data_IF_527448998617
#
_entry.id   IF_527448998617
#
_cell.length_a   1.000
_cell.length_b   1.000
_cell.length_c   1.000
_cell.angle_alpha   90.00
_cell.angle_beta   90.00
_cell.angle_gamma   90.00
#
_symmetry.space_group_name_H-M   'P 1'
#
loop_
_entity.id
_entity.type
_entity.pdbx_description
1 polymer ?
#
# COMPACT_ATOMS: atom_id res chain seq x y z
N UNK A 1 -2.11 17.49 -2.14
CA UNK A 1 -3.03 15.91 -2.86
C UNK A 1 -2.85 16.03 -3.70
N UNK A 2 -3.13 15.05 -4.43
CA UNK A 2 -3.18 14.77 -5.76
C UNK A 2 -5.12 14.68 -6.55
N UNK A 3 -5.36 15.64 -6.68
CA UNK A 3 -6.53 16.00 -7.32
C UNK A 3 -6.68 15.03 -8.47
N UNK A 4 -7.65 14.41 -8.65
CA UNK A 4 -8.02 13.49 -9.82
C UNK A 4 -7.55 12.15 -10.03
N UNK A 5 -6.05 12.25 -8.94
CA UNK A 5 -5.60 10.59 -9.42
C UNK A 5 -6.40 9.50 -8.58
N UNK A 6 -6.70 8.26 -8.80
CA UNK A 6 -7.54 7.08 -7.80
C UNK A 6 -6.47 7.22 -7.31
N UNK A 7 -6.76 6.85 -5.30
CA UNK A 7 -5.56 6.55 -4.37
C UNK A 7 -6.05 4.92 -4.00
N UNK A 8 -4.92 4.32 -4.08
CA UNK A 8 -4.31 2.94 -3.45
C UNK A 8 -3.84 2.95 -2.22
N UNK A 9 -4.54 2.21 -1.39
CA UNK A 9 -3.89 1.99 0.22
C UNK A 9 -3.78 0.87 0.86
N UNK A 10 -3.43 0.60 1.82
CA UNK A 10 -3.51 -0.71 2.57
C UNK A 10 -4.07 -0.34 3.91
N UNK A 11 -5.49 -0.74 3.58
CA UNK A 11 -6.69 -0.76 4.67
C UNK A 11 -6.25 -1.91 6.29
N UNK A 12 -5.05 -1.47 7.52
CA UNK A 12 -5.08 -2.42 8.13
C UNK A 12 -5.70 -3.11 9.20
N UNK A 13 -6.43 -3.78 9.25
CA UNK A 13 -7.96 -3.97 10.09
C UNK A 13 -8.80 -4.14 9.82
N UNK A 14 -9.92 -4.55 10.19
CA UNK A 14 -11.58 -4.40 9.85
C UNK A 14 -12.13 -3.20 9.92
N UNK A 15 -13.21 -2.78 9.04
CA UNK A 15 -13.86 -1.30 9.47
C UNK A 15 -15.10 -2.42 10.36
N UNK A 16 -14.94 -1.77 11.44
CA UNK A 16 -16.06 -2.19 12.72
C UNK A 16 -16.47 -1.02 13.35
N UNK A 17 -17.58 -0.84 13.99
CA UNK A 17 -17.91 0.02 15.36
C UNK A 17 -17.30 -0.36 16.77
N UNK A 18 -17.27 -1.54 17.04
CA UNK A 18 -16.59 -2.31 18.00
C UNK A 18 -15.14 -2.02 18.30
N UNK A 19 -15.40 -1.60 19.43
CA UNK A 19 -14.00 -1.13 20.39
C UNK A 19 -13.55 -2.70 20.46
N UNK A 20 -11.98 -3.25 20.26
CA UNK A 20 -11.48 -3.80 20.02
C UNK A 20 -10.98 -4.59 21.50
N UNK A 21 -10.73 -5.53 22.06
CA UNK A 21 -10.49 -6.19 23.25
C UNK A 21 -8.90 -5.64 23.07
N UNK A 22 -8.43 -5.33 24.49
CA UNK A 22 -7.53 -4.34 24.64
C UNK A 22 -6.47 -5.67 24.98
N UNK A 23 -6.91 -6.77 25.53
CA UNK A 23 -5.75 -7.99 26.15
C UNK A 23 -4.91 -8.39 24.51
N UNK A 24 -5.31 -7.88 23.40
CA UNK A 24 -4.47 -8.35 22.42
C UNK A 24 -4.81 -6.96 21.92
N UNK A 25 -3.60 -7.30 20.36
CA UNK A 25 -3.47 -5.91 19.60
C UNK A 25 -4.39 -6.11 18.57
N UNK A 26 -5.77 -5.84 18.44
CA UNK A 26 -6.41 -5.89 17.21
C UNK A 26 -6.69 -4.38 16.70
N UNK A 27 -6.52 -4.18 15.74
CA UNK A 27 -6.81 -3.16 15.15
C UNK A 27 -7.98 -2.94 14.20
N UNK A 28 -9.15 -2.32 13.94
CA UNK A 28 -10.17 -2.24 13.47
C UNK A 28 -10.24 -0.34 12.82
N UNK A 29 -10.89 -0.04 11.98
CA UNK A 29 -11.27 1.30 11.24
C UNK A 29 -12.73 1.74 11.58
N UNK A 30 -12.74 2.86 12.09
CA UNK A 30 -14.15 3.18 12.37
C UNK A 30 -14.62 3.88 11.04
N UNK A 31 -16.55 3.01 10.71
CA UNK A 31 -16.98 3.49 9.56
C UNK A 31 -16.88 4.92 8.98
N UNK A 32 -16.69 5.67 9.63
CA UNK A 32 -16.49 7.59 9.23
C UNK A 32 -15.32 7.38 8.14
N UNK A 33 -14.14 6.77 9.17
CA UNK A 33 -12.90 6.93 7.78
C UNK A 33 -13.29 6.43 6.66
N UNK A 34 -14.31 6.11 6.27
CA UNK A 34 -14.39 5.79 5.03
C UNK A 34 -15.04 6.75 4.15
N UNK A 35 -15.57 6.95 4.46
CA UNK A 35 -15.90 8.59 4.13
C UNK A 35 -14.79 9.88 3.98
N UNK A 36 -14.21 9.74 4.74
CA UNK A 36 -12.52 10.29 4.40
C UNK A 36 -11.56 9.88 3.03
N UNK A 37 -11.40 8.56 3.31
CA UNK A 37 -10.80 7.93 2.18
C UNK A 37 -11.30 8.04 0.95
N UNK A 38 -12.82 7.74 0.80
CA UNK A 38 -13.57 8.45 -0.70
C UNK A 38 -13.32 9.98 -0.85
N UNK A 39 -13.45 10.88 0.20
CA UNK A 39 -13.13 12.31 -0.32
C UNK A 39 -11.79 12.21 -0.50
N UNK A 40 -11.05 11.54 -0.27
CA UNK A 40 -9.66 11.91 -0.42
C UNK A 40 -8.86 11.24 -2.03
N UNK A 41 -10.20 10.72 -2.66
CA UNK A 41 -10.10 10.00 -4.18
C UNK A 41 -9.50 8.37 -4.15
N UNK A 42 -9.50 8.07 -2.33
CA UNK A 42 -8.92 6.66 -2.14
C UNK A 42 -10.26 5.81 -3.50
N UNK A 43 -9.81 4.79 -3.92
CA UNK A 43 -10.58 3.74 -5.14
C UNK A 43 -10.72 2.65 -4.75
N UNK A 44 -9.17 2.11 -4.10
CA UNK A 44 -9.09 0.56 -3.98
C UNK A 44 -8.04 0.47 -2.61
N UNK A 45 -8.66 -0.53 -1.84
CA UNK A 45 -8.41 -0.56 -0.61
C UNK A 45 -7.55 -2.06 -0.47
N UNK A 46 -6.62 -2.66 -0.36
CA UNK A 46 -5.51 -3.35 0.26
C UNK A 46 -6.15 -3.91 1.26
N UNK A 47 -6.84 -5.13 1.31
CA UNK A 47 -7.85 -5.82 2.65
C UNK A 47 -6.67 -7.20 3.59
N UNK A 48 -5.61 -7.34 2.41
CA UNK A 48 -4.81 -8.33 2.66
C UNK A 48 -4.05 -8.58 3.36
N UNK A 49 -3.85 -8.53 4.71
CA UNK A 49 -3.09 -8.14 6.16
C UNK A 49 -3.21 -9.04 7.08
N UNK A 50 -2.44 -9.37 8.40
CA UNK A 50 -2.35 -9.63 9.40
C UNK A 50 -3.48 -9.46 10.50
N UNK A 51 -4.18 -7.91 10.43
CA UNK A 51 -4.87 -7.74 10.97
C UNK A 51 -6.67 -8.17 10.52
N UNK A 52 -6.64 -8.57 9.22
CA UNK A 52 -7.54 -8.41 8.35
C UNK A 52 -9.21 -9.52 8.67
N UNK A 53 -8.74 -10.60 9.91
CA UNK A 53 -9.95 -11.44 10.72
C UNK A 53 -9.59 -10.73 12.18
N UNK A 54 -9.16 -9.51 12.51
CA UNK A 54 -9.50 -8.72 13.94
C UNK A 54 -10.95 -8.98 14.74
N UNK A 55 -11.97 -9.02 13.76
CA UNK A 55 -13.35 -9.33 13.56
C UNK A 55 -13.86 -10.28 13.27
N UNK A 56 -12.99 -11.25 13.20
CA UNK A 56 -13.46 -12.27 12.36
C UNK A 56 -14.07 -12.81 11.14
N UNK A 57 -14.13 -13.82 10.66
CA UNK A 57 -14.38 -14.21 8.90
C UNK A 57 -15.96 -12.80 8.84
N UNK A 58 -16.68 -12.98 9.79
CA UNK A 58 -18.16 -11.99 9.54
C UNK A 58 -17.27 -10.34 9.06
N UNK A 59 -16.76 -10.23 10.29
CA UNK A 59 -16.32 -8.33 10.56
C UNK A 59 -15.45 -8.29 8.92
N UNK A 60 -14.82 -9.46 8.64
CA UNK A 60 -14.01 -9.31 7.23
C UNK A 60 -14.95 -9.34 5.98
N UNK A 61 -16.26 -10.15 5.63
CA UNK A 61 -17.15 -9.88 4.63
C UNK A 61 -17.92 -8.65 4.83
N UNK A 62 -18.07 -7.65 6.36
CA UNK A 62 -18.77 -6.46 6.75
C UNK A 62 -17.76 -5.67 6.09
N UNK A 63 -16.55 -5.72 5.90
CA UNK A 63 -15.55 -4.58 5.73
C UNK A 63 -15.31 -4.63 4.26
N UNK A 64 -15.33 -5.54 3.98
CA UNK A 64 -15.73 -5.53 1.95
C UNK A 64 -16.69 -4.84 1.39
N UNK A 65 -17.79 -5.47 2.13
CA UNK A 65 -19.48 -4.57 1.88
C UNK A 65 -19.59 -2.99 1.99
N UNK A 66 -18.43 -2.45 3.59
CA UNK A 66 -18.63 -0.93 3.50
C UNK A 66 -17.57 -0.39 3.43
N UNK A 67 -16.16 -0.42 2.04
CA UNK A 67 -15.80 -0.66 1.35
C UNK A 67 -16.57 -0.31 0.09
N UNK A 68 -17.09 -0.96 -0.47
CA UNK A 68 -18.21 -0.81 -1.97
C UNK A 68 -19.09 -0.23 -1.84
N UNK A 69 -19.76 0.15 -0.41
CA UNK A 69 -20.69 1.23 -0.01
C UNK A 69 -20.53 2.25 -0.25
N UNK A 70 -18.68 2.50 -0.05
CA UNK A 70 -18.34 3.87 -0.15
C UNK A 70 -17.48 4.06 -1.55
N UNK A 71 -17.80 3.38 -2.45
CA UNK A 71 -17.11 3.53 -3.65
C UNK A 71 -15.93 2.87 -4.13
N UNK A 72 -15.20 2.48 -3.14
CA UNK A 72 -14.30 1.88 -2.72
C UNK A 72 -13.66 0.18 -2.63
N UNK A 73 -13.37 -0.08 -3.69
CA UNK A 73 -12.71 -1.51 -4.08
C UNK A 73 -11.85 -2.10 -3.58
N UNK A 74 -12.37 -2.87 -2.54
CA UNK A 74 -11.69 -3.86 -2.38
C UNK A 74 -10.60 -4.98 -2.60
N UNK A 75 -9.11 -4.99 -2.68
CA UNK A 75 -8.54 -6.19 -2.91
C UNK A 75 -7.41 -6.92 -1.88
N UNK A 76 -7.77 -7.94 -2.47
CA UNK A 76 -7.33 -9.20 -1.44
C UNK A 76 -8.21 -9.76 -0.55
N UNK A 77 -8.35 -11.36 -0.15
CA UNK A 77 -8.58 -12.07 1.16
C UNK A 77 -9.38 -13.18 -0.34
N UNK A 78 -11.15 -12.50 0.15
CA UNK A 78 -11.81 -13.27 -0.22
C UNK A 78 -12.87 -12.16 -1.27
N UNK A 79 -12.12 -10.93 -1.46
CA UNK A 79 -12.44 -10.21 -2.52
C UNK A 79 -11.92 -10.18 -4.05
N UNK A 80 -10.76 -10.85 -3.95
CA UNK A 80 -9.49 -10.90 -5.01
C UNK A 80 -9.06 -9.62 -5.35
N UNK A 81 -8.70 -9.74 -6.55
CA UNK A 81 -7.96 -8.50 -7.03
C UNK A 81 -9.32 -7.67 -7.78
N UNK A 82 -8.81 -6.41 -7.48
CA UNK A 82 -9.54 -5.20 -7.93
C UNK A 82 -9.13 -4.80 -9.34
N UNK A 83 -10.57 -4.58 -9.79
CA UNK A 83 -10.09 -3.78 -11.06
C UNK A 83 -11.21 -2.65 -11.61
N UNK A 84 -9.98 -1.66 -11.92
CA UNK A 84 -10.67 0.13 -11.98
C UNK A 84 -10.21 0.17 -13.07
N UNK A 85 -10.92 0.97 -13.78
CA UNK A 85 -10.83 1.08 -15.55
C UNK A 85 -10.41 3.19 -14.55
N UNK A 86 -9.35 3.75 -15.34
CA UNK A 86 -8.88 4.81 -15.48
C UNK A 86 -8.21 5.63 -16.39
N UNK A 87 -8.28 6.46 -17.29
CA UNK A 87 -8.26 7.08 -18.40
C UNK A 87 -8.02 6.64 -19.75
N UNK A 88 -8.73 5.77 -20.05
CA UNK A 88 -8.59 4.29 -20.68
C UNK A 88 -8.12 3.15 -20.55
N UNK A 89 -6.87 3.34 -19.47
CA UNK A 89 -6.45 1.69 -19.01
C UNK A 89 -7.37 1.08 -17.78
N UNK A 90 -7.28 -0.29 -18.11
CA UNK A 90 -7.67 -1.04 -16.98
C UNK A 90 -6.24 -1.64 -16.30
N UNK A 91 -6.74 -1.44 -14.93
CA UNK A 91 -6.03 -1.13 -13.73
C UNK A 91 -5.83 -2.56 -12.95
N UNK A 92 -5.15 -3.60 -12.31
CA UNK A 92 -5.81 -4.53 -11.83
C UNK A 92 -4.74 -4.37 -10.82
N UNK A 93 -5.11 -3.97 -9.60
CA UNK A 93 -4.61 -4.48 -7.93
C UNK A 93 -4.96 -5.58 -7.21
N UNK A 94 -3.73 -6.19 -7.01
CA UNK A 94 -3.78 -7.38 -5.85
C UNK A 94 -2.76 -6.94 -5.08
N UNK A 95 -3.60 -7.57 -3.63
CA UNK A 95 -3.03 -7.74 -2.39
C UNK A 95 -3.11 -9.02 -1.65
N UNK A 96 -1.79 -9.28 -1.06
CA UNK A 96 -1.49 -10.19 -0.45
C UNK A 96 -0.98 -10.09 0.87
N UNK A 97 -0.97 -11.31 1.24
CA UNK A 97 -0.16 -10.90 3.32
C UNK A 97 0.74 -12.81 2.98
N UNK A 98 1.96 -11.70 3.32
CA UNK A 98 3.05 -12.85 3.39
C UNK A 98 3.58 -12.88 4.99
N UNK A 99 2.55 -12.87 5.75
CA UNK A 99 2.44 -13.19 7.59
C UNK A 99 3.26 -14.55 7.90
N UNK A 100 2.60 -15.68 7.19
CA UNK A 100 2.18 -16.89 7.13
C UNK A 100 3.41 -17.48 6.03
N UNK A 101 4.10 -16.48 5.41
CA UNK A 101 4.96 -17.25 4.14
C UNK A 101 4.13 -16.74 2.83
N UNK A 102 4.60 -16.69 1.37
CA UNK A 102 4.60 -16.88 0.20
C UNK A 102 3.22 -17.19 0.05
N UNK A 103 2.23 -16.87 -0.18
CA UNK A 103 0.63 -17.44 -1.19
C UNK A 103 1.48 -18.54 -2.28
N UNK A 104 0.75 -20.08 -2.24
CA UNK A 104 0.99 -21.33 -3.19
C UNK A 104 0.55 -20.84 -4.65
N UNK A 105 -0.50 -19.83 -4.26
CA UNK A 105 -1.26 -19.61 -5.75
C UNK A 105 -0.98 -18.16 -5.76
N UNK A 106 0.16 -17.36 -5.50
CA UNK A 106 0.50 -16.35 -5.50
C UNK A 106 0.61 -15.74 -7.86
N UNK A 107 1.60 -16.65 -7.62
CA UNK A 107 2.06 -16.60 -9.54
C UNK A 107 0.70 -16.80 -10.20
N UNK A 108 -0.26 -17.64 -9.95
CA UNK A 108 -1.70 -18.17 -10.73
C UNK A 108 -2.67 -16.59 -10.65
N UNK A 109 -2.36 -15.62 -9.11
CA UNK A 109 -3.22 -14.89 -9.18
C UNK A 109 -3.10 -13.62 -9.75
N UNK A 110 -1.56 -13.47 -9.97
CA UNK A 110 -0.74 -12.45 -10.45
C UNK A 110 -0.97 -12.81 -12.35
N UNK A 111 -0.72 -13.58 -12.42
CA UNK A 111 -1.27 -13.89 -14.34
C UNK A 111 -3.02 -13.53 -14.09
N UNK A 112 -3.29 -14.25 -13.56
CA UNK A 112 -4.61 -13.92 -13.63
C UNK A 112 -5.31 -12.34 -13.68
N UNK A 113 -4.71 -11.39 -13.11
CA UNK A 113 -4.82 -10.39 -12.94
C UNK A 113 -4.48 -9.94 -14.19
N UNK A 114 -2.97 -9.94 -14.74
CA UNK A 114 -2.60 -9.46 -15.86
C UNK A 114 -2.70 -9.44 -16.58
N UNK A 115 -3.55 -10.89 -16.98
CA UNK A 115 -4.79 -11.39 -18.31
C UNK A 115 -5.54 -10.34 -18.65
N UNK A 116 -6.02 -9.57 -17.65
CA UNK A 116 -7.16 -8.79 -18.13
C UNK A 116 -6.68 -6.89 -17.43
N UNK A 117 -5.94 -6.61 -17.54
CA UNK A 117 -5.41 -5.80 -17.15
C UNK A 117 -4.20 -4.88 -18.49
N UNK A 118 -4.15 -3.82 -18.30
CA UNK A 118 -3.22 -2.82 -18.70
C UNK A 118 -2.06 -2.51 -18.12
N UNK A 119 -2.45 -2.12 -16.86
CA UNK A 119 -1.63 -2.34 -15.43
C UNK A 119 -1.74 -3.20 -14.61
N UNK A 120 -0.72 -3.68 -14.12
CA UNK A 120 -0.59 -5.04 -13.01
C UNK A 120 -0.32 -4.03 -11.83
N UNK A 121 -0.66 -3.90 -10.50
CA UNK A 121 -0.29 -3.26 -9.05
C UNK A 121 -0.27 -4.50 -8.37
N UNK A 122 0.71 -4.69 -7.81
CA UNK A 122 0.86 -5.94 -6.58
C UNK A 122 0.93 -5.15 -5.44
N UNK A 123 0.53 -5.46 -4.72
CA UNK A 123 0.66 -5.05 -2.66
C UNK A 123 0.91 -6.29 -2.04
N UNK A 124 1.91 -6.18 -1.21
CA UNK A 124 2.30 -7.55 -0.21
C UNK A 124 1.79 -6.75 0.75
N UNK A 125 1.91 -7.26 2.57
CA UNK A 125 1.81 -7.00 3.27
C UNK A 125 2.21 -7.94 4.20
N UNK A 126 3.59 -7.32 5.14
CA UNK A 126 4.60 -7.98 5.74
C UNK A 126 4.65 -7.47 6.96
N UNK A 127 4.72 -8.59 8.38
CA UNK A 127 4.92 -8.07 9.69
C UNK A 127 5.95 -8.47 10.28
N UNK A 128 6.01 -7.71 11.25
CA UNK A 128 7.53 -7.86 12.33
C UNK A 128 7.88 -6.83 13.02
N UNK A 129 9.50 -6.48 13.09
CA UNK A 129 9.57 -5.57 13.53
C UNK A 129 10.25 -4.31 12.04
N UNK A 130 9.78 -2.92 12.80
CA UNK A 130 10.07 -1.73 12.10
C UNK A 130 11.27 -2.21 11.31
N UNK A 131 11.24 -2.06 9.68
CA UNK A 131 12.60 -2.28 8.81
C UNK A 131 13.10 -1.36 7.75
N UNK A 132 13.98 -1.01 7.62
CA UNK A 132 14.17 -0.05 6.36
C UNK A 132 14.85 -0.62 4.81
N UNK A 133 14.82 -2.05 5.39
CA UNK A 133 15.71 -3.12 4.62
C UNK A 133 14.70 -4.54 4.24
N UNK A 134 14.34 -4.60 2.91
CA UNK A 134 13.43 -5.77 2.68
C UNK A 134 13.81 -7.23 3.04
N UNK A 135 12.77 -7.60 3.56
CA UNK A 135 13.11 -8.98 4.19
C UNK A 135 13.22 -10.28 2.87
N UNK A 136 13.86 -11.41 3.35
CA UNK A 136 14.29 -12.56 2.10
C UNK A 136 12.90 -13.01 1.70
N UNK A 137 11.47 -13.28 2.68
CA UNK A 137 10.17 -13.31 1.57
C UNK A 137 9.51 -12.88 1.27
N UNK A 138 9.78 -11.11 1.32
CA UNK A 138 9.24 -9.98 0.64
C UNK A 138 10.05 -10.03 -0.55
N UNK A 139 11.40 -10.08 -0.71
CA UNK A 139 12.50 -9.99 -2.19
C UNK A 139 11.82 -11.10 -2.76
N UNK A 140 11.16 -12.47 -2.65
CA UNK A 140 10.97 -13.83 -3.32
C UNK A 140 9.46 -12.91 -3.93
N UNK A 141 8.81 -12.56 -2.73
CA UNK A 141 6.97 -12.14 -3.16
C UNK A 141 7.11 -11.27 -4.48
N UNK A 142 8.19 -10.14 -4.26
CA UNK A 142 8.23 -8.97 -5.48
C UNK A 142 8.93 -9.72 -6.60
N UNK A 143 10.04 -10.64 -6.95
CA UNK A 143 10.17 -11.13 -7.95
C UNK A 143 9.38 -11.92 -8.60
N UNK A 144 8.20 -13.03 -8.24
CA UNK A 144 7.31 -13.47 -8.64
C UNK A 144 6.28 -12.04 -9.01
N UNK A 145 6.34 -11.12 -8.53
CA UNK A 145 5.51 -10.49 -8.78
C UNK A 145 5.96 -9.42 -10.21
N UNK A 146 7.57 -9.34 -10.00
CA UNK A 146 8.19 -8.38 -11.16
C UNK A 146 7.72 -9.53 -12.53
N UNK A 147 7.73 -10.72 -12.61
CA UNK A 147 8.21 -11.51 -13.75
C UNK A 147 6.85 -11.49 -13.85
N UNK A 148 5.62 -12.25 -13.61
CA UNK A 148 4.04 -11.88 -13.83
C UNK A 148 3.95 -10.69 -14.30
N UNK A 149 5.14 -9.61 -14.77
CA UNK A 149 4.79 -8.23 -15.28
C UNK A 149 3.93 -7.34 -14.58
N UNK A 150 3.81 -6.92 -12.96
CA UNK A 150 3.81 -6.12 -11.87
C UNK A 150 4.02 -4.62 -12.71
N UNK A 151 3.49 -3.80 -13.04
CA UNK A 151 4.65 -2.59 -13.20
C UNK A 151 4.73 -1.61 -12.05
N UNK A 152 3.88 -1.69 -11.33
CA UNK A 152 3.99 -1.11 -9.12
C UNK A 152 3.62 -2.04 -8.46
N UNK A 153 5.04 -2.41 -7.60
CA UNK A 153 4.90 -3.60 -6.37
C UNK A 153 4.80 -2.79 -4.82
N UNK A 154 4.31 -2.73 -4.41
CA UNK A 154 4.13 -2.21 -3.40
C UNK A 154 4.16 -2.66 -1.71
N UNK A 155 5.10 -2.75 -0.91
CA UNK A 155 4.86 -3.28 0.79
C UNK A 155 4.34 -2.52 1.60
N UNK A 156 3.66 -3.43 2.67
CA UNK A 156 2.93 -2.10 3.61
C UNK A 156 3.21 -3.58 4.79
N UNK A 157 3.16 -2.86 6.53
CA UNK A 157 3.66 -3.70 7.53
C UNK A 157 5.03 -3.76 7.98
N UNK A 158 5.67 -3.17 6.98
CA UNK A 158 7.05 -2.42 7.56
C UNK A 158 6.97 -1.79 8.45
N UNK A 159 6.36 -0.55 8.63
CA UNK A 159 5.86 0.43 9.49
C UNK A 159 6.96 1.47 9.58
N UNK A 160 8.01 1.42 8.17
CA UNK A 160 9.06 2.25 7.85
C UNK A 160 9.38 2.86 6.46
N UNK A 161 10.04 3.27 6.16
CA UNK A 161 10.07 3.80 4.66
C UNK A 161 11.00 2.92 4.30
N UNK A 162 11.16 2.37 3.13
CA UNK A 162 11.89 1.20 2.11
C UNK A 162 12.38 2.19 0.89
N UNK A 163 13.47 1.31 0.43
CA UNK A 163 13.96 1.77 -0.91
C UNK A 163 12.95 2.11 -1.62
N UNK A 164 13.05 2.72 -2.75
CA UNK A 164 12.37 2.97 -4.08
C UNK A 164 13.20 2.51 -4.84
N UNK A 165 12.70 1.01 -5.95
CA UNK A 165 13.66 0.90 -7.03
C UNK A 165 12.66 0.82 -8.44
N UNK A 166 13.73 1.65 -9.66
CA UNK A 166 13.17 1.50 -10.82
C UNK A 166 13.71 -0.08 -11.45
N UNK A 167 13.07 -0.31 -12.13
CA UNK A 167 13.06 -1.69 -13.05
C UNK A 167 12.54 -1.05 -14.30
N UNK A 168 13.11 -1.98 -15.38
CA UNK A 168 12.98 -1.47 -17.12
C UNK A 168 11.16 -1.28 -17.38
N UNK A 169 10.46 -2.01 -16.61
CA UNK A 169 8.69 -1.34 -16.87
C UNK A 169 8.25 -0.93 -14.92
N UNK A 170 8.74 -1.35 -14.63
CA UNK A 170 8.19 -1.78 -12.81
C UNK A 170 8.78 -0.15 -12.12
N UNK A 171 8.06 -0.59 -11.05
CA UNK A 171 8.59 1.02 -9.68
C UNK A 171 8.16 -0.14 -8.33
N UNK A 172 9.11 -0.34 -7.67
CA UNK A 172 8.67 -1.30 -6.50
C UNK A 172 8.77 -0.25 -5.52
N UNK A 173 8.51 -0.16 -4.27
CA UNK A 173 8.08 0.59 -2.63
C UNK A 173 8.46 -0.25 -2.15
N UNK A 174 9.65 -0.05 -1.36
CA UNK A 174 9.79 -1.97 -0.15
C UNK A 174 9.20 -1.01 1.18
N UNK A 175 8.88 -0.31 1.28
CA UNK A 175 7.86 -0.09 2.19
C UNK A 175 7.58 1.85 2.41
N UNK A 176 6.59 2.41 2.58
CA UNK A 176 5.92 3.81 2.32
C UNK A 176 5.64 4.39 3.65
N UNK A 177 6.00 3.43 4.72
CA UNK A 177 5.98 4.23 6.19
C UNK A 177 4.05 4.03 6.60
N UNK A 178 4.06 4.91 7.56
CA UNK A 178 2.50 4.74 8.02
C UNK A 178 1.67 6.11 8.11
N UNK A 179 0.69 5.61 6.89
CA UNK A 179 0.15 7.86 6.64
C UNK A 179 -1.03 8.09 7.67
N UNK A 180 -1.49 7.04 8.44
CA UNK A 180 -2.43 7.18 9.20
C UNK A 180 -2.34 5.96 9.96
N UNK A 181 -1.96 6.11 11.39
CA UNK A 181 -1.85 4.81 12.43
C UNK A 181 -2.30 5.33 14.09
N UNK A 182 -3.06 4.93 14.81
CA UNK A 182 -3.12 4.71 15.94
C UNK A 182 -2.95 4.35 16.61
N UNK A 183 -1.80 3.33 16.74
CA UNK A 183 -0.70 2.79 17.80
C UNK A 183 0.12 3.39 17.78
N UNK A 184 0.43 3.40 19.64
CA UNK A 184 1.59 3.45 19.97
C UNK A 184 2.68 2.41 19.66
N UNK A 185 2.66 1.41 19.11
CA UNK A 185 3.43 0.14 18.52
C UNK A 185 4.58 0.39 17.86
N UNK A 186 4.34 1.62 17.11
CA UNK A 186 5.75 2.44 15.91
C UNK A 186 6.25 3.57 16.55
N UNK A 187 7.25 4.01 16.47
CA UNK A 187 7.67 5.43 16.53
C UNK A 187 8.06 6.33 15.37
N UNK A 188 7.81 5.13 14.30
CA UNK A 188 8.11 5.53 13.10
C UNK A 188 7.38 6.33 12.22
N UNK A 189 7.44 8.05 12.06
CA UNK A 189 6.99 9.16 11.93
C UNK A 189 7.05 9.15 10.31
N UNK A 190 8.12 9.10 9.69
CA UNK A 190 8.30 9.22 8.20
C UNK A 190 7.57 8.05 7.34
N UNK A 191 7.38 9.05 6.80
CA UNK A 191 6.12 8.07 5.40
C UNK A 191 6.33 8.60 4.27
N UNK A 192 5.61 8.43 3.23
CA UNK A 192 5.48 9.28 1.62
C UNK A 192 4.18 8.45 0.66
N UNK A 193 3.78 8.52 0.30
CA UNK A 193 2.80 8.99 -0.96
C UNK A 193 3.67 8.85 -2.33
N UNK A 194 3.66 7.44 -2.88
CA UNK A 194 4.22 7.02 -4.10
C UNK A 194 3.26 7.79 -5.04
N UNK A 195 3.80 8.53 -5.60
CA UNK A 195 2.42 9.11 -7.14
C UNK A 195 3.39 8.09 -7.98
N UNK A 196 2.71 7.62 -8.98
CA UNK A 196 3.18 6.63 -10.00
C UNK A 196 2.28 7.35 -11.48
N UNK A 197 3.18 7.27 -12.51
CA UNK A 197 2.67 7.67 -14.19
C UNK A 197 2.73 6.47 -14.68
N UNK A 198 1.70 6.08 -14.71
CA UNK A 198 1.80 5.15 -16.09
C UNK A 198 1.80 4.95 -17.78
N UNK A 199 2.15 4.35 -18.25
CA UNK A 199 1.90 3.94 -19.46
C UNK A 199 1.26 2.77 -19.91
N UNK A 200 0.96 2.37 -21.46
CA UNK A 200 0.59 1.12 -21.89
C UNK A 200 1.01 -0.16 -21.03
N UNK A 201 2.51 0.03 -21.03
CA UNK A 201 3.44 -0.86 -20.84
C UNK A 201 4.57 -0.73 -19.74
N UNK A 202 4.62 0.60 -19.10
CA UNK A 202 5.70 0.66 -18.56
C UNK A 202 5.15 1.72 -17.68
N UNK A 203 5.99 1.94 -16.79
CA UNK A 203 6.12 3.02 -15.52
C UNK A 203 6.90 4.38 -16.34
N UNK A 204 6.40 5.16 -16.26
CA UNK A 204 7.18 6.62 -16.82
C UNK A 204 7.49 7.78 -15.77
N UNK A 205 7.05 7.71 -14.60
CA UNK A 205 7.62 8.44 -13.77
C UNK A 205 6.90 7.62 -12.36
N UNK A 206 8.01 8.00 -11.31
CA UNK A 206 7.56 7.40 -9.66
C UNK A 206 7.62 8.61 -9.09
N UNK A 207 6.89 9.33 -8.09
CA UNK A 207 7.50 10.76 -7.36
C UNK A 207 6.99 10.30 -6.22
N UNK A 208 8.15 10.48 -5.10
CA UNK A 208 7.99 10.16 -3.58
C UNK A 208 7.52 11.89 -3.14
N UNK A 209 6.58 11.96 -2.25
CA UNK A 209 5.69 13.04 -1.89
C UNK A 209 6.09 12.44 -0.35
N UNK A 210 6.59 13.09 0.66
CA UNK A 210 7.31 13.07 2.20
C UNK A 210 5.97 13.39 3.04
N UNK A 211 5.87 12.38 3.88
CA UNK A 211 4.98 12.83 4.86
C UNK A 211 5.01 12.54 6.14
N UNK A 212 4.77 13.55 6.99
CA UNK A 212 4.70 12.88 8.28
C UNK A 212 3.46 12.47 8.69
N UNK A 213 3.52 10.95 9.02
CA UNK A 213 3.00 10.17 9.64
C UNK A 213 1.37 10.88 10.45
N UNK A 214 -0.09 10.59 10.42
CA UNK A 214 -0.93 10.83 11.38
C UNK A 214 -1.16 9.83 12.41
N UNK A 215 -0.25 10.34 13.12
CA UNK A 215 -0.39 9.63 14.60
C UNK A 215 -1.07 9.93 16.03
N UNK A 216 -1.74 9.13 16.66
CA UNK A 216 -2.39 9.58 17.88
C UNK A 216 -3.04 11.10 17.83
N UNK A 217 -4.10 10.45 16.82
CA UNK A 217 -5.28 11.72 16.18
C UNK A 217 -4.88 12.89 15.58
N UNK A 218 -3.15 12.89 15.48
CA UNK A 218 -2.80 13.54 14.52
C UNK A 218 -3.26 13.18 12.76
N UNK A 219 -3.48 14.71 12.06
CA UNK A 219 -3.61 13.91 11.07
C UNK A 219 -2.10 14.04 9.84
N UNK A 220 -2.43 12.92 8.71
CA UNK A 220 -0.84 13.07 8.48
C UNK A 220 -0.57 14.81 7.78
N UNK A 221 0.64 14.88 7.62
CA UNK A 221 0.93 16.29 6.55
C UNK A 221 2.28 15.90 5.82
N UNK A 222 2.29 17.38 5.11
CA UNK A 222 3.48 17.13 4.27
C UNK A 222 4.85 17.27 5.00
N UNK A 223 5.83 16.56 4.85
CA UNK A 223 7.08 16.54 6.15
C UNK A 223 7.49 17.92 5.92
N UNK A 224 7.89 18.64 7.13
CA UNK A 224 9.01 20.08 6.42
C UNK A 224 10.10 19.33 6.53
N UNK A 225 10.82 18.14 6.69
CA UNK A 225 11.92 17.40 6.69
C UNK A 225 11.72 16.20 5.39
N UNK A 226 11.76 16.76 4.47
CA UNK A 226 11.82 16.05 3.09
C UNK A 226 13.14 15.93 3.05
N UNK A 227 14.05 16.87 3.11
CA UNK A 227 15.65 16.59 2.57
C UNK A 227 16.07 15.38 3.43
N UNK A 228 15.89 15.36 4.75
CA UNK A 228 16.24 13.91 5.44
C UNK A 228 15.43 12.63 5.22
N UNK A 229 14.72 13.20 4.52
CA UNK A 229 13.89 11.97 4.07
C UNK A 229 14.29 11.22 2.26
N UNK A 230 14.65 12.14 1.92
CA UNK A 230 15.46 11.95 0.24
C UNK A 230 17.01 11.59 0.78
N UNK A 231 17.88 11.93 2.11
CA UNK A 231 18.85 11.53 2.44
C UNK A 231 18.71 9.86 2.88
N UNK A 232 17.94 9.56 3.58
CA UNK A 232 17.49 8.12 4.19
C UNK A 232 17.37 7.29 2.83
N UNK A 233 16.56 7.81 1.72
CA UNK A 233 16.06 6.77 0.81
C UNK A 233 17.62 6.46 -0.18
N UNK A 234 18.41 7.37 -0.45
CA UNK A 234 19.45 7.47 -1.06
C UNK A 234 20.73 6.43 0.00
N UNK A 235 20.42 6.31 1.17
CA UNK A 235 21.71 5.91 2.29
C UNK A 235 20.86 4.24 2.09
N UNK A 236 19.46 3.87 2.48
CA UNK A 236 19.21 2.63 2.25
C UNK A 236 19.19 1.97 0.96
N UNK A 237 19.78 2.81 -0.51
CA UNK A 237 19.82 1.86 -1.54
C UNK A 237 18.58 2.52 -2.69
N UNK A 238 18.31 3.51 -2.27
CA UNK A 238 16.74 3.51 -3.24
C UNK A 238 17.41 3.72 -5.11
N UNK A 239 17.20 3.33 -6.14
CA UNK A 239 17.48 3.92 -7.26
C UNK A 239 18.19 5.43 -7.23
N UNK A 240 18.67 5.99 -8.44
CA UNK A 240 18.76 7.39 -8.13
C UNK A 240 17.85 8.61 -8.33
N UNK A 241 17.36 8.92 -7.61
CA UNK A 241 16.80 9.93 -7.02
C UNK A 241 16.85 11.70 -7.66
N UNK A 242 15.77 12.14 -8.36
CA UNK A 242 16.05 13.79 -8.55
C UNK A 242 15.18 14.96 -7.61
N UNK A 243 15.87 15.13 -6.62
CA UNK A 243 14.96 16.33 -6.03
C UNK A 243 14.99 17.53 -6.54
N UNK A 244 13.16 17.67 -6.25
CA UNK A 244 12.30 18.93 -7.21
C UNK A 244 12.19 19.31 -6.17
N UNK A 245 12.03 20.52 -4.84
CA UNK A 245 11.32 21.07 -4.11
C UNK A 245 11.16 19.99 -2.78
N UNK A 246 9.93 19.93 -2.37
CA UNK A 246 9.30 19.01 -1.09
C UNK A 246 9.05 17.70 -2.08
N UNK A 247 9.10 17.43 -3.32
CA UNK A 247 9.33 15.93 -3.82
C UNK A 247 10.64 15.33 -4.68
N UNK A 248 10.77 14.12 -4.84
CA UNK A 248 11.96 13.60 -6.06
C UNK A 248 11.40 12.47 -6.42
N UNK A 249 12.00 12.32 -7.79
CA UNK A 249 12.02 11.28 -9.09
C UNK A 249 12.53 10.70 -9.28
N UNK A 250 11.91 9.01 -9.56
CA UNK A 250 12.80 8.03 -9.71
C UNK A 250 12.75 7.34 -11.13
#
# INVERSE_FOLDING_TARGET
MVKGTPGIVNLEGPVSERLPNRDHLLLWNAPAALAELSGLNVRIAGIANNHSLDAGAVGAEQTIEALRNHGILPAGGTAGAAVLEFNGLVIAVTAHDLTQGVPVNLEADLAAARQHSAVLIATFHITGPASFLPRPKLRHAVEIAYHAGANVIVAHGTHALGPVERRPHAVIAWGLGNVAFACDCTQEEDAMILRVVVGSDKVVSAEALPLRAGLNNRPARPSPEAAAIFDLLEAIGSSPLQRKGTSAFF
#
